data_IF_852659353744
#
_entry.id   IF_852659353744
#
_cell.length_a   1.000
_cell.length_b   1.000
_cell.length_c   1.000
_cell.angle_alpha   90.00
_cell.angle_beta   90.00
_cell.angle_gamma   90.00
#
_symmetry.space_group_name_H-M   'P 1'
#
loop_
_entity.id
_entity.type
_entity.pdbx_description
1 polymer ?
#
# COMPACT_ATOMS: atom_id res chain seq x y z
N UNK A 1 -6.37 18.93 -4.87
CA UNK A 1 -6.36 17.61 -4.04
C UNK A 1 -5.19 17.66 -2.90
N UNK A 2 -5.26 17.21 -1.75
CA UNK A 2 -5.10 17.01 -0.37
C UNK A 2 -4.33 15.94 -0.66
N UNK A 3 -2.73 15.71 -1.03
CA UNK A 3 -2.16 14.46 -0.79
C UNK A 3 -1.38 14.96 1.14
N UNK A 4 -1.52 13.66 1.44
CA UNK A 4 -1.22 12.99 2.68
C UNK A 4 -0.28 11.76 3.10
N UNK A 5 0.75 12.14 3.97
CA UNK A 5 0.46 10.44 4.74
C UNK A 5 -0.53 9.86 5.28
N UNK A 6 -0.36 8.52 4.62
CA UNK A 6 -1.73 7.58 4.87
C UNK A 6 -0.79 6.21 5.56
N UNK A 7 -1.64 5.88 6.72
CA UNK A 7 -0.87 4.48 7.16
C UNK A 7 -1.58 3.30 6.81
N UNK A 8 -0.79 1.94 6.29
CA UNK A 8 -1.80 0.83 6.02
C UNK A 8 -0.76 -0.03 6.82
N UNK A 9 -1.72 -0.63 7.71
CA UNK A 9 -1.25 -1.56 8.76
C UNK A 9 -1.54 -2.90 8.08
N UNK A 10 -0.90 -3.82 8.46
CA UNK A 10 -0.45 -5.10 8.18
C UNK A 10 -0.54 -6.21 8.86
N UNK A 11 -1.67 -7.11 8.70
CA UNK A 11 -2.77 -8.03 9.53
C UNK A 11 -1.94 -9.22 9.86
N UNK A 12 -1.99 -9.90 8.29
CA UNK A 12 -1.45 -11.17 7.58
C UNK A 12 -0.99 -11.27 6.40
N UNK A 13 -0.39 -12.45 6.36
CA UNK A 13 0.62 -12.99 5.00
C UNK A 13 0.04 -12.31 3.31
N UNK A 14 -1.66 -12.46 3.80
CA UNK A 14 -2.16 -12.00 2.20
C UNK A 14 -2.04 -10.52 2.22
N UNK A 15 -1.77 -9.60 3.07
CA UNK A 15 -1.42 -7.83 3.26
C UNK A 15 -0.35 -8.22 2.59
N UNK A 16 0.91 -8.82 2.88
CA UNK A 16 2.01 -9.06 2.36
C UNK A 16 2.35 -8.94 0.84
N UNK A 17 1.66 -9.63 0.26
CA UNK A 17 1.53 -9.75 -1.56
C UNK A 17 1.07 -8.63 -1.81
N UNK A 18 -0.18 -7.84 -1.16
CA UNK A 18 -1.06 -6.58 -1.35
C UNK A 18 -0.14 -5.51 -1.68
N UNK A 19 0.87 -5.50 -0.63
CA UNK A 19 1.67 -4.42 -0.37
C UNK A 19 3.11 -4.77 -1.58
N UNK A 20 3.32 -6.03 -1.88
CA UNK A 20 4.52 -6.17 -3.29
C UNK A 20 3.48 -5.10 -4.29
N UNK A 21 2.60 -5.54 -4.67
CA UNK A 21 1.97 -4.88 -5.22
C UNK A 21 1.33 -3.05 -5.46
N UNK A 22 1.04 -3.01 -4.26
CA UNK A 22 0.98 -1.60 -4.19
C UNK A 22 2.30 -0.80 -4.29
N UNK A 23 3.44 -1.22 -3.83
CA UNK A 23 5.03 -1.16 -4.08
C UNK A 23 5.59 -0.62 -5.60
N UNK A 24 5.10 -1.86 -6.48
CA UNK A 24 5.23 -1.49 -7.94
C UNK A 24 4.53 -0.87 -8.13
N UNK A 25 3.15 -0.82 -8.19
CA UNK A 25 2.53 0.66 -8.21
C UNK A 25 2.94 2.12 -7.81
N UNK A 26 3.37 2.42 -6.68
CA UNK A 26 4.58 3.55 -6.37
C UNK A 26 4.92 3.61 -6.80
N UNK A 27 5.90 2.83 -7.40
CA UNK A 27 7.27 2.59 -7.93
C UNK A 27 6.98 3.31 -9.67
N UNK A 28 6.10 2.67 -10.00
CA UNK A 28 5.70 2.95 -11.53
C UNK A 28 5.31 4.38 -11.61
N UNK A 29 4.30 5.01 -11.18
CA UNK A 29 3.42 6.75 -10.56
C UNK A 29 4.64 7.17 -9.91
N UNK A 30 5.80 7.44 -9.71
CA UNK A 30 6.83 7.93 -8.77
C UNK A 30 5.92 8.67 -7.67
N UNK A 31 5.27 7.77 -6.93
CA UNK A 31 4.20 7.97 -5.76
C UNK A 31 5.01 7.66 -4.42
N UNK A 32 5.41 8.66 -3.45
CA UNK A 32 6.37 8.61 -2.45
C UNK A 32 5.91 7.81 -1.82
N UNK A 33 6.06 6.85 -0.97
CA UNK A 33 5.85 6.01 -0.03
C UNK A 33 7.13 5.47 1.07
N UNK A 34 6.67 4.81 2.09
CA UNK A 34 7.52 4.37 3.46
C UNK A 34 7.44 3.35 3.65
N UNK A 35 8.07 2.24 3.72
CA UNK A 35 7.97 1.20 4.24
C UNK A 35 8.82 0.68 5.68
N UNK A 36 8.90 -0.01 6.23
CA UNK A 36 9.36 -0.69 7.70
C UNK A 36 9.11 -2.05 7.90
N UNK A 37 10.23 -2.74 7.49
CA UNK A 37 9.92 -4.56 7.56
C UNK A 37 10.71 -4.74 8.50
N UNK A 38 9.92 -5.23 9.19
CA UNK A 38 10.05 -6.23 10.76
C UNK A 38 10.74 -7.60 10.57
N UNK A 39 11.49 -7.80 9.92
CA UNK A 39 12.66 -9.26 9.65
C UNK A 39 11.81 -10.42 8.71
N UNK A 40 10.79 -10.23 9.31
CA UNK A 40 9.63 -11.55 8.34
C UNK A 40 8.03 -11.20 8.26
N UNK A 41 7.84 -10.14 8.56
CA UNK A 41 6.69 -9.19 8.30
C UNK A 41 6.43 -8.06 8.18
N UNK A 42 6.41 -7.42 6.93
CA UNK A 42 6.08 -5.97 6.46
C UNK A 42 5.21 -5.69 7.35
N UNK A 43 5.02 -4.79 8.43
CA UNK A 43 4.13 -4.44 9.44
C UNK A 43 3.66 -3.22 9.40
N UNK A 44 4.12 -2.16 8.86
CA UNK A 44 3.61 -0.53 8.56
C UNK A 44 4.09 0.05 6.62
N UNK A 45 3.54 0.77 6.21
CA UNK A 45 3.48 1.05 5.48
C UNK A 45 3.02 2.40 5.15
N UNK A 46 3.66 3.40 4.74
CA UNK A 46 3.07 5.00 4.53
C UNK A 46 2.94 5.34 2.77
N UNK A 47 2.20 6.02 2.89
CA UNK A 47 1.82 6.00 1.69
C UNK A 47 1.64 7.81 0.97
N UNK A 48 2.01 8.87 0.56
CA UNK A 48 1.59 9.79 0.09
C UNK A 48 0.74 9.90 -1.11
N UNK A 49 -0.37 10.01 -0.53
CA UNK A 49 -1.75 9.95 -1.84
C UNK A 49 -2.89 10.59 -1.33
N UNK A 50 -3.71 10.87 -2.57
CA UNK A 50 -4.72 11.56 -2.23
C UNK A 50 -5.91 10.47 -1.68
N UNK A 51 -6.95 11.15 -1.39
CA UNK A 51 -8.28 10.26 -1.18
C UNK A 51 -8.78 9.35 -1.89
N UNK A 52 -8.63 9.54 -3.07
CA UNK A 52 -9.11 8.40 -3.96
C UNK A 52 -7.96 7.40 -4.29
N UNK A 53 -7.24 7.81 -4.36
CA UNK A 53 -5.80 6.43 -4.35
C UNK A 53 -6.01 5.76 -3.05
N UNK A 54 -5.87 6.20 -2.23
CA UNK A 54 -6.28 5.81 -0.61
C UNK A 54 -7.34 4.34 -0.74
N UNK A 55 -8.43 4.69 -1.00
CA UNK A 55 -9.26 3.69 -0.85
C UNK A 55 -9.10 2.46 -2.10
N UNK A 56 -8.00 3.09 -3.48
CA UNK A 56 -7.83 2.36 -3.75
C UNK A 56 -6.78 1.15 -3.44
N UNK A 57 -5.86 1.41 -2.48
CA UNK A 57 -4.79 0.51 -1.82
C UNK A 57 -5.89 0.17 -0.38
N UNK A 58 -6.42 0.31 0.20
CA UNK A 58 -7.06 0.03 1.42
C UNK A 58 -8.17 -0.79 0.56
N UNK A 59 -8.74 -1.47 -0.57
CA UNK A 59 -9.68 -1.83 -1.19
C UNK A 59 -8.80 -3.04 -1.83
N UNK A 60 -7.08 -2.99 -1.88
CA UNK A 60 -6.27 -4.10 -2.30
C UNK A 60 -6.12 -4.94 -0.98
N UNK A 61 -5.33 -4.09 -0.39
CA UNK A 61 -5.20 -4.83 1.30
C UNK A 61 -6.35 -5.45 2.03
N UNK A 62 -7.63 -4.95 1.37
CA UNK A 62 -8.62 -5.91 2.00
C UNK A 62 -9.12 -7.14 1.03
N UNK A 63 -8.42 -7.17 0.17
CA UNK A 63 -8.24 -8.40 -0.89
C UNK A 63 -9.89 -8.31 -1.74
N UNK A 64 -10.17 -7.11 -1.67
CA UNK A 64 -11.51 -6.44 -2.96
C UNK A 64 -10.74 -6.32 -3.77
N UNK A 65 -9.88 -5.79 -4.01
CA UNK A 65 -9.58 -5.23 -5.40
C UNK A 65 -8.33 -6.54 -5.93
N UNK A 66 -8.68 -7.41 -6.86
CA UNK A 66 -7.69 -7.59 -8.32
C UNK A 66 -6.91 -7.18 -9.03
N UNK A 67 -5.50 -6.83 -8.59
CA UNK A 67 -4.94 -5.98 -9.58
C UNK A 67 -4.93 -6.83 -10.77
N UNK A 68 -4.28 -6.47 -12.10
CA UNK A 68 -4.11 -7.22 -13.04
C UNK A 68 -3.15 -6.28 -13.53
N UNK A 69 -1.61 -6.44 -13.66
CA UNK A 69 -0.47 -5.92 -13.91
C UNK A 69 -0.22 -5.99 -15.52
#
# INVERSE_FOLDING_TARGET
>A
MDKKWRNCELHNVNDAEAIRAIRVYCNMHNIPYETSDAGYNLTHFEIYCDGEMAKCFDAIIAGKAVYHF
#
